data_IF_837101110581
#
_entry.id   IF_837101110581
#
_cell.length_a   1.000
_cell.length_b   1.000
_cell.length_c   1.000
_cell.angle_alpha   90.00
_cell.angle_beta   90.00
_cell.angle_gamma   90.00
#
_symmetry.space_group_name_H-M   'P 1'
#
loop_
_entity.id
_entity.type
_entity.pdbx_description
1 polymer ?
#
# COMPACT_ATOMS: atom_id res chain seq x y z
N UNK A 1 15.71 -8.70 -12.22
CA UNK A 1 14.62 -8.14 -10.97
C UNK A 1 13.56 -6.92 -12.44
N UNK A 2 12.64 -7.09 -12.43
CA UNK A 2 11.64 -6.25 -12.98
C UNK A 2 11.71 -5.03 -12.05
N UNK A 3 12.17 -3.80 -12.75
CA UNK A 3 12.11 -2.30 -11.97
C UNK A 3 11.16 -2.48 -11.51
N UNK A 4 9.78 -2.59 -10.77
CA UNK A 4 8.69 -1.83 -10.15
C UNK A 4 8.42 -0.24 -9.99
N UNK A 5 10.03 0.40 -10.00
CA UNK A 5 10.09 1.46 -9.76
C UNK A 5 11.36 2.48 -10.63
N UNK A 6 10.37 3.30 -11.30
CA UNK A 6 10.69 3.96 -12.13
C UNK A 6 12.21 5.26 -11.63
N UNK A 7 13.48 5.41 -11.43
CA UNK A 7 14.23 6.76 -11.15
C UNK A 7 13.54 7.81 -10.96
N UNK A 8 13.31 8.49 -9.95
CA UNK A 8 13.04 10.01 -9.20
C UNK A 8 11.59 10.10 -9.37
N UNK A 9 10.55 9.22 -9.94
CA UNK A 9 8.94 8.93 -10.06
C UNK A 9 8.20 8.41 -8.87
N UNK A 10 7.17 9.49 -8.50
CA UNK A 10 6.77 9.05 -7.06
C UNK A 10 5.15 8.43 -7.44
N UNK A 11 4.69 7.69 -6.58
CA UNK A 11 3.33 6.64 -7.05
C UNK A 11 2.19 6.58 -5.74
N UNK A 12 1.26 6.94 -6.44
CA UNK A 12 0.02 6.97 -5.31
C UNK A 12 0.23 5.14 -4.89
N UNK A 13 -0.17 4.93 -4.08
CA UNK A 13 -0.49 3.16 -3.42
C UNK A 13 -1.98 3.18 -2.65
N UNK A 14 -2.95 2.80 -3.11
CA UNK A 14 -3.93 3.00 -2.85
C UNK A 14 -4.35 2.07 -1.58
N UNK A 15 -5.15 2.14 -0.44
CA UNK A 15 -5.14 0.82 0.38
C UNK A 15 -6.83 0.85 0.46
N UNK A 16 -7.72 -0.59 0.27
CA UNK A 16 -9.05 -0.45 0.46
C UNK A 16 -9.23 0.22 1.39
N UNK A 17 -10.34 0.44 1.61
CA UNK A 17 -10.97 1.17 2.81
C UNK A 17 -11.51 0.15 3.82
N UNK A 18 -11.34 0.54 5.38
CA UNK A 18 -11.77 -0.10 6.80
C UNK A 18 -12.83 -0.36 6.12
N UNK A 19 -13.86 -0.13 5.14
CA UNK A 19 -15.65 0.01 5.78
C UNK A 19 -15.90 -1.18 4.55
N UNK A 20 -14.59 -2.28 3.75
CA UNK A 20 -15.19 -2.89 2.95
C UNK A 20 -15.51 -3.91 3.42
N UNK A 21 -16.51 -4.30 3.06
CA UNK A 21 -17.36 -5.77 3.38
C UNK A 21 -18.56 -5.01 4.77
N UNK A 22 -18.09 -4.28 4.75
CA UNK A 22 -19.87 -3.74 6.35
C UNK A 22 -20.85 -3.30 5.45
N UNK A 23 -21.93 -3.16 5.93
CA UNK A 23 -23.41 -3.05 5.34
C UNK A 23 -23.09 -1.68 4.74
N UNK A 24 -22.32 -0.64 5.09
CA UNK A 24 -22.17 0.96 4.44
C UNK A 24 -21.38 0.72 2.79
N UNK A 25 -20.66 -0.27 2.96
CA UNK A 25 -20.02 -0.52 1.74
C UNK A 25 -19.56 -2.15 1.10
N UNK A 26 -20.76 -2.60 1.09
CA UNK A 26 -20.49 -3.79 0.46
C UNK A 26 -19.87 -4.19 -1.62
N UNK A 27 -19.28 -5.22 -1.11
CA UNK A 27 -18.41 -6.03 -2.26
C UNK A 27 -18.70 -5.44 -3.63
N UNK A 28 -20.17 -6.00 -4.53
CA UNK A 28 -20.39 -5.32 -5.64
C UNK A 28 -20.40 -3.44 -5.52
N UNK A 29 -21.15 -2.73 -4.58
CA UNK A 29 -21.22 -1.49 -5.11
C UNK A 29 -19.22 -0.78 -5.02
N UNK A 30 -18.50 -1.47 -4.18
CA UNK A 30 -17.04 -1.42 -3.92
C UNK A 30 -16.35 -1.87 -5.20
N UNK A 31 -16.67 -2.32 -5.77
CA UNK A 31 -16.25 -2.88 -7.04
C UNK A 31 -16.31 -2.18 -8.51
N UNK A 32 -17.36 -1.59 -8.05
CA UNK A 32 -17.74 -0.87 -9.37
C UNK A 32 -16.88 0.98 -9.32
N UNK A 33 -16.67 1.31 -8.09
CA UNK A 33 -15.85 2.37 -7.47
C UNK A 33 -14.50 2.49 -8.04
N UNK A 34 -14.56 0.88 -7.15
CA UNK A 34 -12.43 0.47 -7.61
C UNK A 34 -12.13 0.51 -9.24
N UNK A 35 -13.02 0.05 -9.72
CA UNK A 35 -13.32 0.17 -11.50
C UNK A 35 -13.20 1.36 -11.76
N UNK A 36 -13.86 2.47 -11.81
CA UNK A 36 -13.41 3.91 -11.65
C UNK A 36 -12.56 4.83 -11.66
N UNK A 37 -11.63 4.39 -10.38
CA UNK A 37 -10.83 4.75 -9.59
C UNK A 37 -9.79 4.53 -10.46
N UNK A 38 -9.49 2.76 -10.83
CA UNK A 38 -8.44 2.28 -11.32
C UNK A 38 -8.27 2.81 -13.00
N UNK A 39 -9.15 3.42 -13.70
CA UNK A 39 -9.31 3.33 -15.06
C UNK A 39 -8.81 4.90 -15.03
N UNK A 40 -8.58 5.73 -14.05
CA UNK A 40 -7.72 6.78 -14.12
C UNK A 40 -6.55 6.91 -14.49
N UNK A 41 -5.77 5.22 -14.44
CA UNK A 41 -4.57 4.99 -14.94
C UNK A 41 -3.32 5.62 -13.95
N UNK A 42 -3.90 6.44 -12.52
CA UNK A 42 -3.22 7.07 -12.00
C UNK A 42 -2.24 6.42 -10.63
N UNK A 43 -3.10 4.98 -10.73
CA UNK A 43 -2.63 4.22 -9.41
C UNK A 43 -1.50 3.19 -9.90
N UNK A 44 -0.60 3.41 -8.85
CA UNK A 44 0.35 2.14 -9.24
C UNK A 44 0.44 0.94 -8.87
N UNK A 45 0.06 0.95 -7.25
CA UNK A 45 -0.12 0.18 -6.19
C UNK A 45 -1.52 0.04 -5.77
N UNK A 46 -2.22 -1.35 -5.79
CA UNK A 46 -3.73 -1.21 -4.92
C UNK A 46 -2.98 -2.62 -3.67
N UNK A 47 -3.42 -2.45 -2.62
CA UNK A 47 -3.46 -2.82 -1.18
C UNK A 47 -5.19 -3.41 -0.81
N UNK A 48 -5.01 -4.91 -0.74
CA UNK A 48 -6.76 -5.45 -0.29
C UNK A 48 -5.74 -5.83 1.17
N UNK A 49 -6.78 -4.81 2.12
CA UNK A 49 -6.60 -5.05 3.53
C UNK A 49 -7.67 -5.28 4.10
N UNK A 50 -8.09 -5.96 4.63
CA UNK A 50 -9.34 -6.90 5.44
C UNK A 50 -8.76 -7.50 6.63
N UNK A 51 -9.64 -6.84 7.66
CA UNK A 51 -9.68 -7.22 9.20
C UNK A 51 -10.70 -7.58 9.09
N UNK A 52 -10.53 -9.71 10.39
CA UNK A 52 -11.41 -10.52 10.85
C UNK A 52 -12.89 -10.54 10.25
N UNK A 53 -11.89 -11.27 8.77
CA UNK A 53 -12.48 -11.75 7.59
C UNK A 53 -12.31 -13.24 6.99
N UNK A 54 -13.35 -13.99 7.08
CA UNK A 54 -12.93 -15.55 6.73
C UNK A 54 -11.96 -15.36 5.64
N UNK A 55 -11.46 -16.72 5.71
CA UNK A 55 -10.66 -17.19 4.90
C UNK A 55 -11.72 -17.18 3.08
N UNK A 56 -12.61 -17.93 2.72
CA UNK A 56 -13.61 -17.62 1.91
C UNK A 56 -13.77 -16.37 1.44
N UNK A 57 -14.14 -15.13 2.43
CA UNK A 57 -14.59 -13.80 2.33
C UNK A 57 -13.02 -13.45 1.87
N UNK A 58 -12.14 -13.63 1.93
CA UNK A 58 -10.98 -13.03 1.11
C UNK A 58 -10.90 -13.30 0.03
N UNK A 59 -10.97 -14.82 -0.24
CA UNK A 59 -10.18 -15.32 -1.43
C UNK A 59 -11.27 -14.63 -2.45
N UNK A 60 -12.60 -14.58 -1.84
CA UNK A 60 -13.99 -14.62 -2.55
C UNK A 60 -13.59 -12.57 -3.48
N UNK A 61 -12.86 -11.92 -1.94
CA UNK A 61 -12.81 -10.64 -2.44
C UNK A 61 -11.57 -10.36 -3.41
N UNK A 62 -10.60 -11.16 -3.17
CA UNK A 62 -9.28 -11.13 -4.01
C UNK A 62 -9.45 -11.23 -5.24
N UNK A 63 -10.00 -12.34 -5.37
CA UNK A 63 -10.69 -12.75 -6.96
C UNK A 63 -10.87 -11.84 -7.48
N UNK A 64 -12.33 -11.49 -7.46
CA UNK A 64 -12.76 -9.95 -7.95
C UNK A 64 -12.04 -8.81 -8.48
N UNK A 65 -11.65 -8.84 -7.07
CA UNK A 65 -10.26 -7.30 -7.65
C UNK A 65 -9.63 -7.58 -8.25
N UNK A 66 -8.83 -8.95 -8.13
CA UNK A 66 -7.72 -8.93 -9.24
C UNK A 66 -8.25 -8.95 -10.70
N UNK A 67 -9.21 -9.41 -10.64
CA UNK A 67 -9.45 -9.29 -12.66
C UNK A 67 -9.76 -7.52 -12.49
N UNK A 68 -10.05 -6.77 -11.75
CA UNK A 68 -10.49 -5.25 -12.02
C UNK A 68 -8.62 -4.65 -12.29
N UNK A 69 -8.02 -4.95 -11.27
CA UNK A 69 -6.19 -4.80 -11.39
C UNK A 69 -5.49 -4.87 -12.56
N UNK A 70 -6.21 -6.58 -13.00
CA UNK A 70 -5.36 -7.21 -14.30
C UNK A 70 -5.50 -6.55 -14.98
N UNK A 71 -7.03 -5.78 -15.17
CA UNK A 71 -7.51 -4.55 -16.69
C UNK A 71 -6.99 -3.59 -16.45
N UNK A 72 -6.48 -2.68 -15.69
CA UNK A 72 -5.92 -1.42 -15.68
C UNK A 72 -4.33 -1.34 -15.00
N UNK A 73 -4.00 -2.85 -14.94
CA UNK A 73 -2.10 -2.58 -15.19
C UNK A 73 -2.24 -2.53 -13.73
N UNK A 74 -2.74 -2.07 -12.78
CA UNK A 74 -2.49 -1.86 -11.37
C UNK A 74 -1.59 -3.20 -10.64
N UNK A 75 -0.73 -2.94 -10.05
CA UNK A 75 -0.10 -4.09 -9.28
C UNK A 75 -0.71 -4.22 -7.90
N UNK A 76 -0.95 -5.60 -7.20
CA UNK A 76 -2.03 -5.77 -7.14
C UNK A 76 -1.26 -6.61 -5.43
N UNK A 77 -1.40 -5.79 -4.32
CA UNK A 77 -0.77 -6.33 -3.15
C UNK A 77 -2.02 -7.03 -1.94
N UNK A 78 -1.47 -7.97 -1.51
CA UNK A 78 -2.42 -8.48 0.17
C UNK A 78 -1.44 -8.04 1.53
N UNK A 79 -2.57 -7.51 2.08
CA UNK A 79 -1.96 -7.44 3.79
C UNK A 79 -2.13 -8.61 4.08
N UNK A 80 -0.84 -8.99 5.06
CA UNK A 80 -0.93 -9.94 6.26
C UNK A 80 -1.22 -11.72 5.88
N UNK A 81 -2.10 -11.66 4.89
CA UNK A 81 -2.61 -12.94 4.65
C UNK A 81 -1.68 -13.88 3.83
N UNK A 82 -1.95 -14.74 3.74
CA UNK A 82 -0.43 -16.02 3.21
C UNK A 82 -1.05 -17.04 3.26
N UNK A 83 -1.62 -17.75 2.15
CA UNK A 83 -1.36 -19.22 1.33
C UNK A 83 -1.39 -19.35 -0.12
N UNK A 84 -1.37 -20.36 -0.50
CA UNK A 84 -0.93 -21.11 -2.02
C UNK A 84 -2.11 -20.38 -2.69
N UNK A 85 -3.28 -20.57 -2.49
CA UNK A 85 -4.48 -20.51 -2.95
C UNK A 85 -4.34 -18.88 -2.59
N UNK A 86 -4.47 -17.51 -2.07
CA UNK A 86 -4.63 -16.08 -2.27
C UNK A 86 -2.46 -15.96 -3.26
N UNK A 87 -2.15 -16.46 -2.86
CA UNK A 87 -1.04 -16.18 -4.35
C UNK A 87 -0.94 -16.38 -5.41
N UNK A 88 -2.26 -16.79 -5.99
CA UNK A 88 -2.54 -17.26 -7.34
C UNK A 88 -3.13 -15.70 -7.58
N UNK A 89 -3.68 -14.84 -7.31
CA UNK A 89 -4.55 -13.98 -7.36
C UNK A 89 -3.78 -12.39 -7.10
N UNK A 90 -2.30 -12.65 -6.21
CA UNK A 90 -1.79 -11.35 -5.97
C UNK A 90 -0.61 -11.28 -6.68
N UNK A 91 0.11 -10.25 -6.94
CA UNK A 91 1.14 -9.71 -7.65
C UNK A 91 2.18 -9.97 -6.36
N UNK A 92 1.75 -9.40 -5.01
CA UNK A 92 2.88 -9.33 -4.08
C UNK A 92 1.95 -9.41 -3.03
N UNK A 93 2.64 -9.50 -1.75
CA UNK A 93 2.25 -9.13 -0.24
C UNK A 93 2.88 -8.16 0.56
N UNK A 94 2.03 -7.81 1.28
CA UNK A 94 2.86 -6.64 2.34
C UNK A 94 2.52 -7.19 4.15
N UNK A 95 3.66 -7.13 4.23
CA UNK A 95 3.42 -7.66 6.48
C UNK A 95 3.36 -6.51 7.18
N UNK A 96 2.98 -6.87 8.46
CA UNK A 96 2.98 -6.25 9.13
C UNK A 96 4.76 -6.66 10.25
N UNK A 97 4.96 -6.38 11.70
CA UNK A 97 6.04 -6.77 11.96
C UNK A 97 5.45 -8.30 13.09
N UNK A 98 4.03 -8.12 13.26
CA UNK A 98 3.77 -9.39 14.13
C UNK A 98 3.58 -10.13 12.82
N UNK A 99 3.40 -10.21 11.86
CA UNK A 99 3.13 -11.19 10.56
C UNK A 99 4.46 -11.84 9.73
N UNK A 100 5.40 -11.31 10.30
CA UNK A 100 6.58 -11.82 9.94
C UNK A 100 7.22 -13.16 10.03
N UNK A 101 7.06 -13.91 9.62
CA UNK A 101 8.33 -15.36 9.30
C UNK A 101 9.26 -15.53 8.51
N UNK A 102 10.16 -15.73 8.71
CA UNK A 102 11.36 -16.78 8.06
C UNK A 102 10.03 -17.96 6.35
N UNK A 103 9.65 -18.97 7.11
CA UNK A 103 9.26 -19.56 6.64
C UNK A 103 7.62 -18.99 5.41
N UNK A 104 7.21 -17.89 6.11
CA UNK A 104 6.14 -17.18 4.90
C UNK A 104 6.72 -16.35 4.18
N UNK A 105 7.87 -15.67 4.55
CA UNK A 105 8.96 -15.18 3.47
C UNK A 105 9.73 -15.86 2.56
N UNK A 106 10.30 -16.73 2.88
CA UNK A 106 10.35 -17.88 1.82
C UNK A 106 9.36 -18.95 0.43
N UNK A 107 8.24 -18.61 1.55
CA UNK A 107 7.18 -19.30 -0.02
C UNK A 107 6.65 -17.87 -0.75
N UNK A 108 6.83 -16.88 -0.49
CA UNK A 108 6.71 -15.82 -0.90
C UNK A 108 7.67 -15.54 -1.87
N UNK A 109 8.44 -15.51 -1.70
CA UNK A 109 10.00 -15.57 -2.42
C UNK A 109 10.27 -16.70 -3.63
N UNK A 110 9.80 -17.30 -3.33
CA UNK A 110 9.77 -18.81 -3.66
C UNK A 110 8.86 -19.00 -5.21
N UNK A 111 7.38 -18.26 -4.87
CA UNK A 111 6.52 -17.95 -5.78
C UNK A 111 6.80 -16.75 -6.81
N UNK A 112 7.71 -16.39 -6.71
CA UNK A 112 8.02 -14.86 -7.15
C UNK A 112 7.77 -13.50 -6.95
N UNK A 113 7.12 -13.68 -5.37
CA UNK A 113 6.18 -12.43 -5.43
C UNK A 113 6.65 -11.03 -5.19
N UNK A 114 6.18 -10.22 -4.77
CA UNK A 114 7.31 -8.91 -4.34
C UNK A 114 6.83 -8.71 -2.98
N UNK A 115 7.26 -8.26 -2.11
CA UNK A 115 7.41 -8.42 -0.70
C UNK A 115 7.74 -6.80 0.02
N UNK A 116 6.72 -6.28 0.59
CA UNK A 116 6.48 -4.95 1.32
C UNK A 116 6.26 -5.62 2.83
N UNK A 117 7.15 -4.25 3.48
CA UNK A 117 7.15 -4.75 5.09
C UNK A 117 7.29 -3.59 5.73
N UNK A 118 6.20 -3.52 6.69
CA UNK A 118 5.85 -2.58 7.60
C UNK A 118 7.39 -2.06 8.67
N UNK A 119 7.70 -1.12 8.91
CA UNK A 119 8.92 -0.17 9.85
C UNK A 119 8.28 0.27 10.79
N UNK A 120 7.39 0.89 10.42
CA UNK A 120 6.98 1.87 11.51
C UNK A 120 7.76 3.11 11.06
N UNK A 121 8.25 3.99 12.89
CA UNK A 121 9.32 4.40 13.17
C UNK A 121 10.68 4.11 13.32
N UNK A 122 11.27 3.09 13.73
CA UNK A 122 11.91 2.47 13.91
C UNK A 122 13.26 1.63 12.92
N UNK A 123 14.28 2.24 13.19
CA UNK A 123 15.77 1.73 12.43
C UNK A 123 15.85 -0.16 12.55
N UNK A 124 15.35 -0.63 13.94
CA UNK A 124 15.54 -2.08 14.25
C UNK A 124 14.83 -2.64 13.35
N UNK A 125 13.55 -2.20 12.93
CA UNK A 125 12.45 -2.83 12.00
C UNK A 125 12.95 -2.63 10.79
N UNK A 126 13.85 -1.57 10.36
CA UNK A 126 14.62 -1.79 8.97
C UNK A 126 15.30 -2.72 8.90
N UNK A 127 16.23 -2.77 9.83
CA UNK A 127 17.77 -3.20 9.94
C UNK A 127 16.97 -4.54 9.96
N UNK A 128 15.87 -5.29 10.94
CA UNK A 128 15.32 -6.68 10.74
C UNK A 128 14.59 -7.49 9.45
N UNK A 129 13.86 -6.11 8.77
CA UNK A 129 13.43 -6.05 7.44
C UNK A 129 14.16 -6.60 6.31
N UNK A 130 15.63 -6.13 6.38
CA UNK A 130 16.33 -6.27 5.41
C UNK A 130 17.14 -7.69 5.29
N UNK A 131 16.97 -8.03 6.16
CA UNK A 131 16.93 -9.55 5.68
C UNK A 131 16.61 -10.19 4.99
N UNK A 132 15.39 -10.18 5.17
CA UNK A 132 14.35 -11.09 4.17
C UNK A 132 14.20 -9.83 2.56
N UNK A 133 15.48 -9.49 2.34
CA UNK A 133 15.15 -9.06 0.97
C UNK A 133 13.96 -8.33 0.50
N UNK A 134 13.30 -7.16 0.98
CA UNK A 134 12.37 -7.07 0.45
C UNK A 134 11.89 -5.86 -0.59
N UNK A 135 10.65 -5.81 -1.50
CA UNK A 135 10.95 -4.85 -2.76
C UNK A 135 11.00 -3.57 -2.15
N UNK A 136 9.90 -3.44 -0.93
CA UNK A 136 10.25 -2.31 -0.38
C UNK A 136 9.99 -1.96 0.91
N UNK A 137 10.12 -0.92 1.56
CA UNK A 137 9.16 -0.56 3.14
C UNK A 137 8.66 0.21 3.31
N UNK A 138 7.50 0.32 4.39
CA UNK A 138 6.53 1.43 4.82
C UNK A 138 6.96 2.02 6.03
N UNK A 139 7.17 3.24 6.27
CA UNK A 139 7.46 4.27 7.67
C UNK A 139 5.92 4.63 7.70
N UNK A 140 5.03 4.51 8.89
CA UNK A 140 3.98 5.01 9.61
C UNK A 140 3.67 4.58 10.81
N UNK A 141 2.79 5.70 11.79
CA UNK A 141 1.64 6.33 10.62
C UNK A 141 2.63 8.00 10.98
N UNK A 142 2.59 8.82 9.80
CA UNK A 142 2.94 10.28 9.44
C UNK A 142 2.11 11.14 10.25
N UNK A 143 0.16 10.71 10.20
CA UNK A 143 -0.44 11.82 10.71
C UNK A 143 -1.87 11.22 11.23
N UNK A 144 -2.06 12.01 12.25
CA UNK A 144 -3.42 10.95 13.04
C UNK A 144 -4.49 10.37 12.05
N UNK A 145 -4.75 9.19 12.21
CA UNK A 145 -5.55 8.51 11.14
C UNK A 145 -6.39 7.36 12.61
N UNK A 146 -7.66 7.37 12.10
CA UNK A 146 -8.90 6.19 12.76
C UNK A 146 -8.72 4.99 11.77
N UNK A 147 -8.33 5.30 10.72
CA UNK A 147 -8.13 3.36 10.32
C UNK A 147 -7.73 2.23 11.11
N UNK A 148 -6.23 2.67 11.92
CA UNK A 148 -5.21 1.97 12.75
C UNK A 148 -4.51 2.85 13.81
N UNK A 149 -5.05 2.60 15.30
CA UNK A 149 -4.32 2.85 16.10
C UNK A 149 -3.14 2.36 16.12
N UNK A 150 -2.27 3.22 16.45
CA UNK A 150 -0.98 2.95 16.42
C UNK A 150 0.11 4.18 17.47
N UNK A 151 0.82 3.91 18.10
CA UNK A 151 1.27 4.46 18.90
C UNK A 151 3.23 5.32 18.36
N UNK A 152 3.14 4.56 17.17
CA UNK A 152 4.31 4.62 16.36
C UNK A 152 3.80 5.93 15.36
N UNK A 153 4.85 7.16 15.42
CA UNK A 153 4.75 8.16 14.70
C UNK A 153 6.19 8.20 13.79
N UNK A 154 6.02 7.97 12.38
CA UNK A 154 6.76 8.34 11.74
C UNK A 154 7.27 10.27 11.14
N UNK A 155 8.21 10.33 11.27
CA UNK A 155 8.87 11.76 10.49
C UNK A 155 9.30 11.57 9.24
N UNK A 156 9.65 13.10 8.44
CA UNK A 156 10.22 12.93 7.22
C UNK A 156 12.09 12.74 7.53
N UNK A 157 11.97 12.61 8.53
CA UNK A 157 13.73 12.49 9.48
C UNK A 157 13.95 10.73 9.26
N UNK A 158 13.06 9.58 9.35
CA UNK A 158 12.75 8.70 8.84
C UNK A 158 13.15 8.12 7.21
N UNK A 159 12.37 8.78 6.88
CA UNK A 159 12.64 9.06 5.26
C UNK A 159 14.02 8.93 5.10
N UNK A 160 14.48 10.10 4.99
CA UNK A 160 15.90 10.52 4.92
C UNK A 160 16.95 9.49 5.62
N UNK A 161 17.13 9.39 6.38
CA UNK A 161 17.75 8.19 7.24
C UNK A 161 18.02 7.31 6.23
N UNK A 162 16.60 6.66 6.06
CA UNK A 162 16.59 5.29 4.98
C UNK A 162 16.93 5.51 3.82
N UNK A 163 16.73 6.46 2.95
CA UNK A 163 17.13 6.90 1.87
C UNK A 163 18.83 6.84 1.79
N UNK A 164 19.55 7.61 2.87
CA UNK A 164 20.83 7.55 2.80
C UNK A 164 21.47 6.41 3.04
N UNK A 165 21.08 5.66 3.91
CA UNK A 165 21.91 3.97 3.86
C UNK A 165 21.06 3.04 3.23
N UNK A 166 19.70 3.03 2.21
CA UNK A 166 19.55 1.74 1.58
C UNK A 166 18.82 2.60 0.10
N UNK A 167 19.70 1.70 -0.88
CA UNK A 167 19.05 2.21 -2.05
C UNK A 167 17.49 1.53 -2.36
N UNK A 168 17.00 1.35 -1.55
CA UNK A 168 15.71 0.44 -1.49
C UNK A 168 14.47 1.75 -1.48
N UNK A 169 13.03 1.42 -2.41
CA UNK A 169 12.09 1.64 -2.26
C UNK A 169 11.75 2.37 -0.22
N UNK A 170 10.75 3.19 -0.46
CA UNK A 170 9.80 2.97 0.74
C UNK A 170 8.63 4.08 0.50
N UNK A 171 7.77 4.03 1.44
CA UNK A 171 6.20 4.12 1.12
C UNK A 171 5.97 4.73 2.86
N UNK A 172 5.54 5.71 2.79
CA UNK A 172 4.83 6.43 3.60
C UNK A 172 3.62 6.32 3.65
N UNK A 173 3.01 6.00 5.11
CA UNK A 173 1.50 5.66 5.27
C UNK A 173 1.13 6.09 6.75
N UNK A 174 -0.39 6.40 6.51
CA UNK A 174 -0.81 7.06 7.94
C UNK A 174 -1.31 8.02 8.04
N UNK A 175 -2.73 8.47 7.79
CA UNK A 175 -3.01 9.56 7.73
C UNK A 175 -3.35 10.76 6.37
N UNK A 176 -2.81 10.33 5.78
CA UNK A 176 -2.02 11.13 4.27
C UNK A 176 -3.77 11.34 3.83
N UNK A 177 -3.59 12.58 3.53
CA UNK A 177 -4.43 13.83 2.63
C UNK A 177 -4.04 14.59 1.74
N UNK A 178 -5.02 15.04 0.62
CA UNK A 178 -4.21 15.67 -0.54
C UNK A 178 -3.51 17.06 0.37
N UNK A 179 -4.28 17.31 1.52
CA UNK A 179 -4.10 18.96 1.88
C UNK A 179 -2.46 18.79 2.77
N UNK A 180 -2.19 17.45 2.91
CA UNK A 180 -1.02 17.63 4.36
C UNK A 180 0.22 16.41 3.48
N UNK A 181 0.17 15.85 2.41
CA UNK A 181 0.97 14.71 1.42
C UNK A 181 2.68 16.01 1.13
N UNK A 182 2.31 17.26 0.97
CA UNK A 182 3.52 18.03 0.03
C UNK A 182 4.55 17.89 1.03
N UNK A 183 4.73 17.81 2.19
CA UNK A 183 5.28 17.36 3.36
C UNK A 183 6.89 15.80 3.25
N UNK A 184 5.91 15.10 2.83
CA UNK A 184 6.30 14.33 2.52
C UNK A 184 6.96 14.01 0.89
N UNK A 185 6.08 14.17 0.10
CA UNK A 185 6.45 14.28 -1.09
C UNK A 185 8.16 15.20 -1.95
N UNK A 186 8.36 16.06 -0.89
CA UNK A 186 9.51 17.05 -0.80
C UNK A 186 10.20 16.08 -0.49
N UNK A 187 10.48 14.80 0.07
CA UNK A 187 11.49 14.03 0.78
C UNK A 187 11.64 12.69 -0.99
N UNK A 188 12.86 11.90 -0.22
CA UNK A 188 12.44 11.27 -2.00
C UNK A 188 11.53 9.63 -1.28
N UNK A 189 10.55 9.94 -0.48
CA UNK A 189 9.51 8.85 -0.54
C UNK A 189 9.18 8.37 -1.90
N UNK A 190 9.05 7.44 -2.21
CA UNK A 190 8.74 6.85 -3.43
C UNK A 190 7.40 6.61 -3.91
N UNK A 191 7.05 6.23 -2.37
CA UNK A 191 5.29 5.95 -2.81
C UNK A 191 4.23 6.61 -1.33
N UNK A 192 3.26 7.27 -1.55
CA UNK A 192 1.95 7.92 -0.94
C UNK A 192 1.09 6.47 -0.40
N UNK A 193 1.09 5.59 0.70
CA UNK A 193 0.03 4.55 0.73
C UNK A 193 -0.77 5.13 1.62
N UNK A 194 -2.28 5.83 0.85
CA UNK A 194 -2.95 6.08 1.11
C UNK A 194 -4.46 5.07 0.95
N UNK A 195 -5.10 5.66 2.34
CA UNK A 195 -6.86 4.86 2.18
C UNK A 195 -8.14 5.78 2.52
N UNK A 196 -7.65 6.62 3.42
CA UNK A 196 -9.13 7.02 4.04
C UNK A 196 -9.22 8.54 3.50
N UNK A 197 -7.74 9.07 2.98
CA UNK A 197 -7.57 10.12 2.05
C UNK A 197 -7.77 9.97 0.67
N UNK A 198 -8.11 9.23 0.12
CA UNK A 198 -8.81 8.72 -1.38
C UNK A 198 -10.43 8.80 -1.00
N UNK A 199 -10.84 7.47 -0.19
CA UNK A 199 -12.19 6.71 -0.16
C UNK A 199 -12.89 7.59 1.17
N UNK A 200 -12.67 8.68 1.48
CA UNK A 200 -13.05 9.91 2.28
C UNK A 200 -13.20 10.89 1.65
N UNK A 201 -13.08 11.64 0.09
CA UNK A 201 -12.79 12.61 0.05
C UNK A 201 -14.08 13.28 -0.32
N UNK A 202 -14.22 14.33 0.01
CA UNK A 202 -16.00 15.29 -0.10
C UNK A 202 -16.05 15.26 -1.44
N UNK A 203 -15.25 15.15 -2.73
CA UNK A 203 -15.64 15.09 -3.95
C UNK A 203 -15.61 13.52 -4.77
N UNK A 204 -15.60 12.55 -4.55
CA UNK A 204 -15.57 11.12 -3.97
C UNK A 204 -13.80 11.03 -4.78
N UNK A 205 -13.94 9.39 -4.62
CA UNK A 205 -12.10 8.52 -4.19
C UNK A 205 -11.50 9.22 -6.04
N UNK A 206 -12.82 9.84 -7.44
CA UNK A 206 -11.35 9.87 -8.62
C UNK A 206 -11.21 11.04 -8.65
N UNK A 207 -11.63 11.89 -7.71
CA UNK A 207 -10.99 13.33 -7.72
C UNK A 207 -10.16 13.09 -6.85
N UNK A 208 -10.10 13.01 -6.00
CA UNK A 208 -9.27 12.46 -5.01
C UNK A 208 -7.80 11.71 -5.56
N UNK A 209 -7.82 10.94 -6.31
CA UNK A 209 -6.58 10.34 -7.25
C UNK A 209 -6.27 11.28 -7.97
N UNK A 210 -7.20 12.44 -8.58
CA UNK A 210 -6.36 12.73 -10.02
C UNK A 210 -5.93 14.25 -9.19
N UNK A 211 -5.99 15.35 -7.90
CA UNK A 211 -5.10 16.08 -7.17
C UNK A 211 -4.35 15.08 -6.52
N UNK A 212 -3.99 13.85 -5.98
CA UNK A 212 -2.92 13.18 -5.37
C UNK A 212 -2.03 13.38 -6.62
N UNK A 213 -2.53 12.79 -7.85
CA UNK A 213 -1.48 12.36 -9.32
C UNK A 213 -0.97 14.19 -9.87
N UNK A 214 -1.85 15.10 -9.73
CA UNK A 214 -1.29 16.12 -10.06
C UNK A 214 -0.21 17.14 -9.24
N UNK A 215 -0.19 16.76 -7.85
CA UNK A 215 0.27 17.00 -6.79
C UNK A 215 2.02 16.23 -6.86
N UNK A 216 1.69 14.87 -7.19
CA UNK A 216 3.18 14.07 -7.36
C UNK A 216 3.80 14.16 -8.41
N UNK A 217 3.15 14.71 -9.60
CA UNK A 217 3.67 14.87 -10.92
C UNK A 217 4.21 16.97 -11.24
N UNK A 218 4.12 17.44 -10.59
CA UNK A 218 4.38 18.73 -10.36
C UNK A 218 5.55 19.44 -9.59
N UNK A 219 5.95 18.01 -8.57
CA UNK A 219 7.29 18.42 -7.39
C UNK A 219 8.23 17.60 -8.06
N UNK A 220 8.82 17.11 -9.29
CA UNK A 220 9.80 16.48 -9.60
C UNK A 220 10.42 17.07 -10.64
#
# INVERSE_FOLDING_TARGET
MNNLFKKKKKYLYLITPSELLRKKLPLKKYLIILNEVLKTKKIKFLQLRLKRKSENQILHTLKKISLICKKNKTIFFINDYYNDKILKFCDGIHLGQKDISKKKVDKILLKKKFLGITCHNSKDFVNKAMVFKPNYISFGSFFNTRTKKTKYRATVKNIKWFKKNFKLPCAAIGGIKVKNCRKIIMTDCDMLAVSSGVWNYKDGPVEAVNLFYKILNKEV
#
